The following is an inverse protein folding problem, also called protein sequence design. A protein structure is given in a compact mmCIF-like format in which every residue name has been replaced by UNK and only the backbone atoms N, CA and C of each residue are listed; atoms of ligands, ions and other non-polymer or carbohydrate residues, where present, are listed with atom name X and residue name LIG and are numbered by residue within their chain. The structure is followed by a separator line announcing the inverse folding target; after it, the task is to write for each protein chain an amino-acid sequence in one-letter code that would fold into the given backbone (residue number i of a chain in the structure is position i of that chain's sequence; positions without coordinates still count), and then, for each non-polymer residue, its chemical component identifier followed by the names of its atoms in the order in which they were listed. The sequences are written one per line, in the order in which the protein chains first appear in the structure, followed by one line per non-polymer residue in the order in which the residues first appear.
data_IF_262688097945
#
_entry.id   IF_262688097945
#
_cell.length_a   1.000
_cell.length_b   1.000
_cell.length_c   1.000
_cell.angle_alpha   90.00
_cell.angle_beta   90.00
_cell.angle_gamma   90.00
#
_symmetry.space_group_name_H-M   'P 1'
#
loop_
_entity.id
_entity.type
_entity.pdbx_description
1 polymer ?
#
# COMPACT_ATOMS: atom_id res chain seq x y z
N UNK A 1 16.26 -20.11 -3.10
CA UNK A 1 17.43 -19.66 -3.49
C UNK A 1 17.21 -17.93 -3.69
N UNK A 2 18.03 -17.14 -2.74
CA UNK A 2 18.31 -15.95 -3.07
C UNK A 2 19.01 -15.87 -4.75
N UNK A 3 17.44 -14.84 -5.46
CA UNK A 3 18.70 -14.52 -6.86
C UNK A 3 19.53 -13.10 -6.72
N UNK A 4 20.73 -13.38 -6.70
CA UNK A 4 21.61 -12.28 -6.32
C UNK A 4 21.23 -11.20 -7.14
N UNK A 5 20.49 -10.97 -8.49
CA UNK A 5 20.35 -10.17 -9.48
C UNK A 5 19.75 -8.77 -8.58
N UNK A 6 18.86 -9.00 -7.53
CA UNK A 6 18.02 -7.91 -6.85
C UNK A 6 16.66 -7.45 -7.76
N UNK A 7 16.21 -7.91 -9.13
CA UNK A 7 15.54 -7.50 -9.98
C UNK A 7 14.14 -8.39 -9.37
N UNK A 8 13.21 -7.58 -9.61
CA UNK A 8 11.80 -8.56 -9.48
C UNK A 8 12.03 -9.57 -10.40
N UNK A 9 10.87 -10.83 -9.68
CA UNK A 9 10.89 -11.93 -10.65
C UNK A 9 9.55 -11.42 -11.21
N UNK A 10 8.74 -10.20 -11.59
CA UNK A 10 7.86 -10.14 -12.70
C UNK A 10 7.94 -8.80 -12.88
N UNK A 11 6.81 -8.76 -14.20
CA UNK A 11 6.65 -7.81 -14.73
C UNK A 11 6.02 -6.93 -14.43
N UNK A 12 6.40 -5.88 -14.02
CA UNK A 12 6.34 -4.50 -13.50
C UNK A 12 5.14 -3.53 -14.44
N UNK A 13 4.97 -4.05 -15.85
CA UNK A 13 3.79 -3.50 -17.08
C UNK A 13 2.99 -4.84 -16.96
N UNK A 14 3.39 -5.43 -16.40
CA UNK A 14 1.78 -6.58 -17.19
C UNK A 14 1.34 -7.10 -16.05
N UNK A 15 1.97 -6.90 -14.31
CA UNK A 15 1.15 -7.44 -13.41
C UNK A 15 0.49 -6.43 -12.86
N UNK A 16 -0.51 -6.88 -12.39
CA UNK A 16 -1.76 -6.04 -10.78
C UNK A 16 -0.63 -5.67 -9.79
N UNK A 17 -0.38 -4.84 -9.13
CA UNK A 17 0.66 -4.53 -8.19
C UNK A 17 -0.83 -4.15 -6.95
N UNK A 18 -0.98 -5.02 -6.00
CA UNK A 18 -1.53 -4.67 -5.10
C UNK A 18 -0.86 -4.15 -3.53
N UNK A 19 -1.46 -3.36 -3.48
CA UNK A 19 -0.64 -2.87 -1.90
C UNK A 19 -1.62 -2.28 -0.81
N UNK A 20 -0.98 -1.71 0.01
CA UNK A 20 -1.55 -1.28 1.56
C UNK A 20 -1.05 0.41 1.53
N UNK A 21 -1.63 1.13 0.92
CA UNK A 21 -0.80 2.70 0.84
C UNK A 21 0.34 2.47 0.01
N UNK A 22 0.19 2.31 -1.78
CA UNK A 22 0.87 2.15 -3.06
C UNK A 22 2.19 3.40 -3.01
N UNK A 23 2.05 4.59 -2.48
CA UNK A 23 3.17 5.39 -2.39
C UNK A 23 4.48 4.89 -1.42
N UNK A 24 4.23 4.45 -0.57
CA UNK A 24 5.38 3.51 0.22
C UNK A 24 5.92 2.45 -0.45
N UNK A 25 5.38 1.33 -1.22
CA UNK A 25 5.95 0.33 -2.06
C UNK A 25 6.64 0.87 -3.13
N UNK A 26 5.48 1.65 -3.95
CA UNK A 26 6.35 2.16 -5.51
C UNK A 26 7.29 2.89 -4.90
N UNK A 27 7.52 3.86 -4.18
CA UNK A 27 8.51 4.83 -3.74
C UNK A 27 9.72 3.85 -3.06
N UNK A 28 9.45 2.55 -3.06
CA UNK A 28 10.90 1.90 -2.53
C UNK A 28 11.46 1.45 -3.65
N UNK A 29 10.49 0.93 -5.09
CA UNK A 29 10.43 0.16 -6.00
C UNK A 29 11.79 1.53 -7.07
N UNK A 30 10.63 2.58 -6.81
CA UNK A 30 11.92 4.02 -7.78
C UNK A 30 13.01 4.02 -7.14
N UNK A 31 13.37 3.71 -5.77
CA UNK A 31 14.63 3.66 -4.57
C UNK A 31 15.34 2.52 -5.63
N UNK A 32 15.16 1.59 -5.18
CA UNK A 32 15.72 0.40 -6.06
C UNK A 32 16.18 0.47 -7.55
N UNK A 33 15.47 1.04 -8.14
CA UNK A 33 15.49 1.25 -9.80
C UNK A 33 14.66 0.22 -10.58
N UNK A 34 14.02 -0.20 -9.50
CA UNK A 34 13.00 -1.32 -10.49
C UNK A 34 11.85 -0.42 -11.25
N UNK A 35 11.44 0.82 -11.00
CA UNK A 35 10.58 0.95 -12.20
C UNK A 35 9.32 1.46 -11.73
N UNK A 36 8.13 1.81 -11.90
CA UNK A 36 6.73 2.18 -11.91
C UNK A 36 5.45 0.37 -12.47
N UNK A 37 4.76 0.07 -11.31
CA UNK A 37 3.97 -0.88 -11.83
C UNK A 37 3.16 0.12 -12.61
N UNK A 38 2.70 -0.73 -14.39
CA UNK A 38 1.69 -0.32 -14.72
C UNK A 38 0.26 -0.19 -14.25
N UNK A 39 -0.24 -1.21 -13.41
CA UNK A 39 -1.16 -1.27 -13.21
C UNK A 39 -1.59 -1.33 -11.35
N UNK A 40 -1.92 -0.22 -10.79
CA UNK A 40 -1.04 -0.41 -9.13
C UNK A 40 -3.30 -0.57 -8.58
N UNK A 41 -3.58 -1.44 -7.76
CA UNK A 41 -4.86 -1.40 -6.58
C UNK A 41 -4.51 -1.15 -5.20
N UNK A 42 -4.32 0.23 -4.85
CA UNK A 42 -4.37 0.60 -3.44
C UNK A 42 -5.60 0.43 -2.53
N UNK A 43 -5.19 -0.63 -1.50
CA UNK A 43 -6.36 -1.23 -0.93
C UNK A 43 -6.44 0.18 -0.16
N UNK A 44 -5.40 0.34 0.37
CA UNK A 44 -5.96 1.85 1.61
C UNK A 44 -6.90 2.72 1.22
N UNK A 45 -6.64 3.45 -0.45
CA UNK A 45 -7.10 3.93 -1.01
C UNK A 45 -8.94 3.34 -1.47
N UNK A 46 -8.75 2.40 -1.60
CA UNK A 46 -10.28 1.83 -1.59
C UNK A 46 -11.23 1.54 -0.37
N UNK A 47 -10.34 1.06 0.61
CA UNK A 47 -10.81 1.51 2.22
C UNK A 47 -11.29 2.75 2.13
N UNK A 48 -10.45 3.98 1.99
CA UNK A 48 -11.01 4.79 2.13
C UNK A 48 -12.47 5.68 2.15
N UNK A 49 -12.63 5.28 0.37
CA UNK A 49 -13.48 5.40 -0.52
C UNK A 49 -15.02 4.83 0.37
N UNK A 50 -14.97 3.18 0.52
CA UNK A 50 -15.55 2.86 1.16
C UNK A 50 -16.31 3.53 2.94
N UNK A 51 -15.24 3.97 3.55
CA UNK A 51 -15.43 3.88 4.34
C UNK A 51 -15.75 5.72 4.95
N UNK A 52 -15.49 6.46 4.24
CA UNK A 52 -15.91 7.86 3.80
C UNK A 52 -17.29 7.98 3.88
N UNK A 53 -17.79 6.86 3.25
CA UNK A 53 -19.38 6.97 3.35
C UNK A 53 -20.08 5.97 4.22
N UNK A 54 -19.65 5.53 5.13
CA UNK A 54 -20.16 4.48 6.00
C UNK A 54 -19.31 5.14 7.64
N UNK A 55 -20.38 6.31 8.33
CA UNK A 55 -20.05 6.39 9.81
C UNK A 55 -19.04 5.80 10.91
N UNK A 56 -19.91 4.48 10.52
CA UNK A 56 -19.23 3.19 11.95
C UNK A 56 -17.70 3.19 11.75
N UNK A 57 -16.65 3.36 10.87
CA UNK A 57 -15.55 3.25 11.04
C UNK A 57 -14.62 3.70 12.38
N UNK A 58 -14.96 3.15 13.39
CA UNK A 58 -13.85 3.88 14.95
C UNK A 58 -12.32 3.09 14.84
N UNK A 59 -11.32 3.96 14.56
CA UNK A 59 -10.06 3.27 14.50
C UNK A 59 -8.82 3.57 13.18
N UNK A 60 -9.54 4.43 12.26
CA UNK A 60 -8.29 4.58 11.48
C UNK A 60 -8.47 4.01 10.20
N UNK A 61 -7.77 4.24 9.23
CA UNK A 61 -7.50 3.33 7.94
C UNK A 61 -5.86 2.57 7.97
N UNK A 62 -5.64 2.06 8.86
CA UNK A 62 -4.39 1.19 8.86
C UNK A 62 -5.18 -0.27 8.56
N UNK A 63 -3.69 -1.25 7.95
CA UNK A 63 -3.90 -2.87 7.68
C UNK A 63 -5.06 -3.47 8.49
N UNK A 64 -4.65 -3.38 10.54
CA UNK A 64 -5.52 -4.33 11.52
C UNK A 64 -6.73 -3.79 10.85
N UNK A 65 -7.06 -2.53 11.34
CA UNK A 65 -8.64 -2.34 11.22
C UNK A 65 -9.25 -3.15 9.95
N UNK A 66 -8.89 -2.23 8.88
CA UNK A 66 -9.03 -2.86 7.39
C UNK A 66 -9.47 -4.10 7.65
N UNK A 67 -8.72 -5.05 8.07
CA UNK A 67 -8.72 -6.14 7.53
C UNK A 67 -10.15 -6.60 8.84
N UNK A 68 -9.66 -6.21 10.15
CA UNK A 68 -11.06 -6.20 11.21
C UNK A 68 -12.80 -6.25 10.56
N UNK A 69 -12.27 -4.93 9.64
CA UNK A 69 -13.41 -4.66 9.30
C UNK A 69 -14.57 -5.60 7.95
N UNK A 70 -13.43 -6.83 7.14
CA UNK A 70 -13.87 -7.43 6.63
C UNK A 70 -13.98 -8.72 7.29
N UNK A 71 -13.57 -8.78 8.44
CA UNK A 71 -13.82 -10.01 9.40
C UNK A 71 -12.96 -11.10 9.07
N UNK A 72 -11.66 -10.57 8.35
CA UNK A 72 -10.09 -11.42 8.19
C UNK A 72 -10.00 -11.48 9.76
N UNK A 73 -9.10 -13.30 10.22
CA UNK A 73 -8.87 -13.37 10.99
C UNK A 73 -7.28 -14.01 11.14
N UNK A 74 -6.86 -13.85 12.05
CA UNK A 74 -5.71 -14.40 12.34
C UNK A 74 -4.55 -13.67 11.99
N UNK A 75 -4.68 -11.94 12.03
CA UNK A 75 -3.89 -10.76 11.57
C UNK A 75 -3.10 -10.25 13.19
N UNK A 76 -1.94 -9.71 12.80
CA UNK A 76 -1.00 -9.34 14.15
C UNK A 76 -1.64 -8.71 14.72
N UNK A 77 -1.29 -8.53 16.17
CA UNK A 77 -1.85 -7.39 16.99
C UNK A 77 -0.91 -6.15 16.79
N UNK A 78 -1.66 -5.32 17.00
CA UNK A 78 -1.16 -3.73 17.24
C UNK A 78 0.49 -3.95 17.95
N UNK A 79 -0.01 -4.73 19.15
CA UNK A 79 1.57 -4.70 20.08
C UNK A 79 2.50 -5.64 19.47
N UNK A 80 2.62 -6.81 18.23
CA UNK A 80 3.26 -7.46 17.43
C UNK A 80 3.53 -7.07 16.69
N UNK A 81 2.90 -6.30 15.46
CA UNK A 81 3.57 -5.21 14.96
C UNK A 81 4.19 -4.05 14.93
N UNK A 82 4.18 -3.49 16.63
CA UNK A 82 4.78 -2.46 16.86
C UNK A 82 6.47 -3.12 17.41
N UNK A 83 6.73 -4.10 17.77
CA UNK A 83 7.58 -4.68 18.54
C UNK A 83 8.76 -5.04 17.51
N UNK A 84 7.75 -5.42 15.97
CA UNK A 84 8.77 -5.87 14.87
C UNK A 84 8.84 -4.39 14.11
N UNK A 85 8.00 -3.85 13.74
CA UNK A 85 8.69 -2.12 13.48
C UNK A 85 9.34 -1.34 14.29
N UNK A 86 9.44 -1.57 15.61
CA UNK A 86 11.11 -0.95 16.47
C UNK A 86 11.95 -1.93 15.91
N UNK A 87 12.08 -3.13 16.08
CA UNK A 87 13.32 -4.13 15.85
C UNK A 87 13.92 -3.76 14.30
N UNK A 88 13.22 -3.27 13.23
CA UNK A 88 13.58 -2.97 11.86
C UNK A 88 14.03 -1.55 11.95
N UNK A 89 13.32 -0.35 12.73
CA UNK A 89 13.86 0.60 12.73
C UNK A 89 15.16 1.01 13.53
N UNK A 90 15.54 0.24 14.98
CA UNK A 90 16.14 0.28 15.75
C UNK A 90 17.81 0.05 15.22
N UNK A 91 17.77 -1.15 14.62
CA UNK A 91 18.89 -1.98 14.31
C UNK A 91 19.10 -1.69 12.74
N UNK A 92 20.57 -1.95 12.40
CA UNK A 92 20.44 -1.70 10.74
C UNK A 92 21.59 -2.86 10.36
N UNK A 93 21.81 -4.25 11.04
CA UNK A 93 22.09 -5.73 11.10
C UNK A 93 21.29 -6.79 12.14
N UNK A 94 21.03 -7.79 11.33
CA UNK A 94 20.04 -8.56 12.19
C UNK A 94 20.96 -9.84 12.33
N UNK A 95 20.23 -10.75 13.01
CA UNK A 95 20.91 -12.01 13.24
C UNK A 95 19.83 -12.94 12.29
N UNK A 96 20.57 -14.62 11.98
CA UNK A 96 19.42 -15.00 11.22
C UNK A 96 17.93 -15.30 11.64
N UNK A 97 17.68 -15.09 13.11
CA UNK A 97 16.58 -15.34 14.03
C UNK A 97 15.87 -14.05 13.54
N UNK A 98 16.07 -12.76 13.54
CA UNK A 98 15.95 -11.81 13.39
C UNK A 98 15.17 -11.27 11.93
N UNK A 99 15.91 -11.74 11.32
CA UNK A 99 16.21 -11.90 9.42
C UNK A 99 14.22 -12.66 9.19
N UNK A 100 14.34 -13.95 9.50
CA UNK A 100 13.28 -14.93 10.00
C UNK A 100 12.19 -14.39 10.42
N UNK A 101 12.19 -13.94 11.78
CA UNK A 101 11.12 -12.63 12.16
C UNK A 101 10.55 -11.98 10.93
N UNK A 102 11.68 -10.96 10.63
CA UNK A 102 11.26 -9.86 9.91
C UNK A 102 10.47 -10.16 8.47
N UNK A 103 10.99 -11.25 7.91
CA UNK A 103 10.11 -11.88 6.69
C UNK A 103 9.02 -12.56 7.06
N UNK A 104 8.58 -13.20 8.13
CA UNK A 104 7.79 -13.63 8.47
C UNK A 104 6.50 -12.64 8.54
N UNK A 105 6.98 -11.66 9.62
CA UNK A 105 5.95 -10.31 9.72
C UNK A 105 5.86 -9.78 8.20
N UNK A 106 6.70 -9.82 7.17
CA UNK A 106 6.13 -9.14 5.97
C UNK A 106 5.11 -10.09 5.00
N UNK A 107 5.10 -11.45 5.53
CA UNK A 107 4.54 -12.76 4.62
C UNK A 107 2.91 -12.17 5.38
N UNK A 108 2.83 -11.90 6.51
CA UNK A 108 1.67 -11.91 7.30
C UNK A 108 0.77 -10.56 6.71
N UNK A 109 1.67 -9.46 6.43
CA UNK A 109 1.19 -8.23 6.17
C UNK A 109 0.88 -8.30 4.45
N UNK A 110 1.46 -8.89 3.61
CA UNK A 110 1.50 -9.58 2.22
C UNK A 110 -0.39 -10.44 2.18
N UNK A 111 -0.30 -11.51 2.73
CA UNK A 111 -1.33 -11.93 3.21
C UNK A 111 -2.51 -11.51 3.42
N UNK A 112 -2.12 -10.76 4.29
CA UNK A 112 -3.76 -9.77 5.12
C UNK A 112 -4.26 -9.13 3.74
N UNK A 113 -3.07 -8.13 3.34
CA UNK A 113 -3.49 -7.15 1.86
C UNK A 113 -4.21 -7.76 0.84
N UNK A 114 -3.90 -9.23 0.58
CA UNK A 114 -4.29 -10.33 -0.14
C UNK A 114 -5.50 -10.66 -0.17
N UNK A 115 -6.01 -10.47 0.98
CA UNK A 115 -7.24 -10.96 1.38
C UNK A 115 -8.37 -9.97 1.39
N UNK A 116 -7.32 -8.95 1.78
CA UNK A 116 -9.10 -7.45 1.56
C UNK A 116 -8.82 -6.92 0.41
N UNK A 117 -8.05 -7.29 -0.53
CA UNK A 117 -8.21 -7.16 -1.85
C UNK A 117 -9.19 -8.25 -2.32
N UNK A 118 -9.69 -9.85 -2.22
CA UNK A 118 -10.08 -10.06 -2.66
C UNK A 118 -11.64 -9.79 -1.89
N UNK A 119 -11.32 -9.52 -0.35
CA UNK A 119 -13.11 -8.94 -0.38
C UNK A 119 -13.45 -7.50 -1.00
N UNK A 120 -12.80 -6.58 -1.43
CA UNK A 120 -13.16 -5.30 -1.72
C UNK A 120 -13.47 -5.84 -3.48
N UNK A 121 -12.65 -6.20 -4.22
CA UNK A 121 -13.26 -6.55 -5.17
C UNK A 121 -14.52 -7.29 -5.50
N UNK A 122 -14.73 -8.39 -4.31
CA UNK A 122 -16.00 -9.10 -4.29
C UNK A 122 -17.51 -8.30 -3.57
N UNK A 123 -17.03 -7.03 -3.25
CA UNK A 123 -17.90 -6.08 -2.92
C UNK A 123 -18.33 -5.29 -3.53
N UNK A 124 -16.72 -5.04 -4.77
CA UNK A 124 -17.52 -3.87 -5.98
C UNK A 124 -18.37 -4.44 -6.79
N UNK A 125 -18.47 -6.15 -7.11
CA UNK A 125 -19.38 -6.99 -7.67
C UNK A 125 -20.71 -6.63 -7.12
N UNK A 126 -20.89 -6.73 -5.62
CA UNK A 126 -21.60 -6.86 -5.45
C UNK A 126 -22.98 -5.37 -5.13
N UNK A 127 -21.86 -4.32 -5.27
CA UNK A 127 -22.33 -2.84 -4.37
C UNK A 127 -22.42 -1.99 -5.74
N UNK A 128 -22.34 -2.56 -7.50
CA UNK A 128 -22.47 -1.80 -8.48
C UNK A 128 -23.62 -0.94 -8.75
N UNK A 129 -24.81 -1.05 -8.01
CA UNK A 129 -26.12 -0.09 -8.44
C UNK A 129 -26.31 0.32 -10.29
N UNK A 130 -25.74 -0.60 -11.00
CA UNK A 130 -26.12 -0.12 -11.87
C UNK A 130 -25.43 -0.06 -13.24
N UNK A 131 -24.06 0.66 -12.32
CA UNK A 131 -22.74 0.96 -13.29
C UNK A 131 -21.83 0.03 -13.58
N UNK A 132 -21.58 -0.47 -14.46
CA UNK A 132 -20.97 -1.88 -15.04
C UNK A 132 -19.48 -1.89 -14.61
N UNK A 133 -19.37 -3.05 -14.16
CA UNK A 133 -18.46 -3.51 -13.46
C UNK A 133 -17.09 -3.31 -13.64
N UNK A 134 -16.89 -3.15 -15.18
CA UNK A 134 -15.32 -2.81 -15.68
C UNK A 134 -14.81 -1.20 -15.23
N UNK A 135 -16.70 -0.42 -15.18
CA UNK A 135 -16.34 1.07 -15.01
C UNK A 135 -15.71 0.95 -13.62
N UNK A 136 -16.22 0.57 -12.60
CA UNK A 136 -15.72 0.54 -11.61
C UNK A 136 -14.27 -0.13 -11.18
N UNK A 137 -13.62 -0.92 -11.98
CA UNK A 137 -12.47 -2.08 -11.84
C UNK A 137 -11.64 -0.31 -11.97
N UNK A 138 -12.08 -0.18 -13.59
CA UNK A 138 -11.44 0.81 -14.24
C UNK A 138 -11.02 2.63 -12.64
N UNK A 139 -11.96 2.62 -12.20
CA UNK A 139 -12.17 3.56 -11.21
C UNK A 139 -11.22 3.57 -9.88
N UNK A 140 -11.10 1.87 -9.63
CA UNK A 140 -9.85 1.75 -8.74
C UNK A 140 -8.88 1.59 -9.13
N UNK A 141 -8.28 1.12 -10.45
CA UNK A 141 -7.12 1.01 -10.30
C UNK A 141 -6.93 2.58 -11.30
N UNK A 142 -7.88 3.44 -11.51
CA UNK A 142 -7.26 4.87 -11.67
C UNK A 142 -6.83 5.59 -9.78
N UNK A 143 -7.52 5.49 -9.28
CA UNK A 143 -7.38 5.71 -7.42
C UNK A 143 -5.96 5.00 -7.48
N UNK A 144 -5.18 4.13 -8.08
CA UNK A 144 -4.30 3.23 -7.23
C UNK A 144 -3.32 3.87 -8.00
N UNK A 145 -3.65 4.04 -9.61
CA UNK A 145 -2.66 5.09 -9.97
C UNK A 145 -2.10 5.90 -9.21
N UNK A 146 -3.07 7.32 -9.00
CA UNK A 146 -3.13 8.24 -8.17
C UNK A 146 -2.03 8.40 -6.99
N UNK A 147 -2.43 6.87 -6.53
CA UNK A 147 -1.22 6.96 -5.53
C UNK A 147 -0.26 6.72 -5.49
N UNK A 148 0.16 5.73 -6.42
CA UNK A 148 1.85 5.63 -6.83
C UNK A 148 2.23 6.86 -7.79
N UNK A 149 1.37 7.74 -8.32
CA UNK A 149 1.68 9.12 -8.79
C UNK A 149 2.52 9.59 -7.39
N UNK A 150 2.01 9.43 -6.06
CA UNK A 150 2.33 10.39 -4.56
C UNK A 150 3.70 10.37 -4.58
N UNK A 151 4.39 8.95 -4.79
CA UNK A 151 5.30 8.83 -5.10
C UNK A 151 6.73 8.93 -5.71
N UNK A 152 5.93 9.35 -7.14
CA UNK A 152 6.93 10.60 -7.87
C UNK A 152 7.05 11.64 -7.29
N UNK A 153 5.89 12.42 -6.74
CA UNK A 153 5.67 13.89 -6.36
C UNK A 153 6.91 13.62 -4.90
N UNK A 154 6.55 12.40 -4.25
CA UNK A 154 7.63 12.75 -3.47
C UNK A 154 9.31 12.55 -3.18
N UNK A 155 9.25 11.49 -4.28
CA UNK A 155 10.76 11.45 -4.50
C UNK A 155 11.37 12.40 -5.33
N UNK A 156 10.89 13.28 -6.65
CA UNK A 156 11.24 14.56 -7.03
C UNK A 156 11.12 15.56 -6.27
N UNK A 157 10.08 16.02 -5.98
CA UNK A 157 9.59 17.35 -5.11
C UNK A 157 8.45 18.02 -5.65
N UNK A 158 8.21 19.25 -5.14
CA UNK A 158 7.19 19.94 -5.90
C UNK A 158 8.37 21.29 -6.61
N UNK A 159 8.49 21.63 -7.83
CA UNK A 159 9.14 22.84 -7.81
C UNK A 159 8.17 23.94 -7.38
N UNK A 160 9.11 24.43 -6.37
CA UNK A 160 8.69 26.08 -5.89
C UNK A 160 9.61 27.29 -6.12
N UNK A 161 9.19 28.78 -6.28
CA UNK A 161 9.67 29.61 -6.61
C UNK A 161 9.82 30.02 -5.11
N UNK A 162 11.26 30.04 -5.24
CA UNK A 162 11.80 30.24 -3.71
C UNK A 162 11.86 31.74 -3.62
N UNK A 163 12.04 32.42 -4.98
CA UNK A 163 11.83 34.04 -4.64
C UNK A 163 10.74 34.90 -4.03
N UNK A 164 9.61 33.83 -4.89
CA UNK A 164 8.71 34.70 -4.68
C UNK A 164 7.69 34.26 -3.02
N UNK A 165 8.28 33.03 -2.59
CA UNK A 165 8.03 32.82 -1.55
C UNK A 165 8.80 33.69 -0.58
N UNK A 166 9.99 33.69 -0.30
CA UNK A 166 10.48 34.79 0.30
C UNK A 166 10.02 36.15 0.51
N UNK A 167 9.30 37.17 -1.17
CA UNK A 167 8.69 38.13 -0.96
C UNK A 167 6.94 37.94 -0.27
N UNK A 168 6.35 36.99 -0.15
CA UNK A 168 5.11 37.13 0.43
C UNK A 168 5.48 36.89 1.95
N UNK A 169 6.79 36.11 2.64
CA UNK A 169 7.31 36.34 4.23
C UNK A 169 7.74 37.78 4.53
N UNK A 170 8.34 38.66 3.78
CA UNK A 170 9.01 39.37 3.99
C UNK A 170 8.20 40.89 3.99
#
# INVERSE_FOLDING_TARGET
KKDKSGIPHFDMQETLFVSFYAPAEVGSFLNLYFGRPNAVWDVYVENAKLYKTKRSFKGGLNLLNTANAYGIKNIMSEQEKKLERDLILEQQTYTPDEELRILNYCQRDVETTAQVFEKQVADIERHSKGIPYDTLLWQALFRGQSMACAALVEKHGIPVDVKKIKTVYS
#
